data_IF_032960425598
#
_entry.id   IF_032960425598
#
_cell.length_a   1.000
_cell.length_b   1.000
_cell.length_c   1.000
_cell.angle_alpha   90.00
_cell.angle_beta   90.00
_cell.angle_gamma   90.00
#
_symmetry.space_group_name_H-M   'P 1'
#
loop_
_entity.id
_entity.type
_entity.pdbx_description
1 polymer ?
#
# COMPACT_ATOMS: atom_id res chain seq x y z
N UNK A 1 -26.65 27.49 18.40
CA UNK A 1 -26.05 26.60 17.61
C UNK A 1 -24.07 25.88 17.65
N UNK A 2 -23.65 26.95 18.41
CA UNK A 2 -21.91 26.52 18.62
C UNK A 2 -22.04 25.12 19.34
N UNK A 3 -22.73 24.75 20.70
CA UNK A 3 -22.89 23.66 21.44
C UNK A 3 -23.26 22.06 20.62
N UNK A 4 -23.96 22.46 19.67
CA UNK A 4 -24.08 21.11 18.69
C UNK A 4 -22.98 21.04 17.81
N UNK A 5 -22.37 22.06 17.09
CA UNK A 5 -20.89 21.90 16.65
C UNK A 5 -19.52 21.24 18.02
N UNK A 6 -19.61 21.58 18.69
CA UNK A 6 -18.42 21.30 19.63
C UNK A 6 -18.67 20.10 20.00
N UNK A 7 -19.92 19.68 20.45
CA UNK A 7 -19.76 18.29 20.38
C UNK A 7 -19.70 17.25 20.01
N UNK A 8 -20.05 17.54 18.34
CA UNK A 8 -19.82 16.87 17.02
C UNK A 8 -18.20 16.65 16.73
N UNK A 9 -17.71 17.91 17.09
CA UNK A 9 -15.86 18.08 17.27
C UNK A 9 -15.41 17.00 18.49
N UNK A 10 -15.72 17.13 19.36
CA UNK A 10 -15.49 15.90 20.61
C UNK A 10 -15.64 14.72 20.37
N UNK A 11 -17.00 13.96 19.84
CA UNK A 11 -17.23 12.70 19.13
C UNK A 11 -16.46 12.42 17.97
N UNK A 12 -15.88 12.92 16.76
CA UNK A 12 -14.96 12.92 16.12
C UNK A 12 -13.24 12.46 16.79
N UNK A 13 -13.21 13.94 17.23
CA UNK A 13 -12.04 13.13 17.76
C UNK A 13 -11.86 12.19 19.07
N UNK A 14 -12.47 11.76 19.94
CA UNK A 14 -12.72 10.11 20.99
C UNK A 14 -13.04 8.98 19.60
N UNK A 15 -13.19 9.37 18.64
CA UNK A 15 -13.69 8.07 17.51
C UNK A 15 -11.79 8.04 16.69
N UNK A 16 -11.45 9.30 16.30
CA UNK A 16 -10.09 8.72 15.86
C UNK A 16 -9.38 8.43 16.91
N UNK A 17 -9.53 9.01 18.05
CA UNK A 17 -8.36 8.25 19.39
C UNK A 17 -8.86 6.82 19.67
N UNK A 18 -10.47 6.67 19.54
CA UNK A 18 -9.81 4.72 19.52
C UNK A 18 -9.88 4.07 18.28
N UNK A 19 -9.83 4.78 17.09
CA UNK A 19 -8.93 4.39 15.89
C UNK A 19 -7.63 3.81 15.73
N UNK A 20 -7.42 4.65 16.77
CA UNK A 20 -5.40 4.88 16.81
C UNK A 20 -5.37 3.66 17.75
N UNK A 21 -5.97 4.21 18.77
CA UNK A 21 -5.71 2.89 19.85
C UNK A 21 -5.76 1.54 19.36
N UNK A 22 -6.69 1.26 18.98
CA UNK A 22 -7.45 -0.14 17.54
C UNK A 22 -6.02 -0.39 17.07
N UNK A 23 -5.01 0.61 16.33
CA UNK A 23 -4.19 0.58 15.53
C UNK A 23 -3.00 0.09 16.26
N UNK A 24 -2.84 0.67 16.99
CA UNK A 24 -1.37 0.13 18.19
C UNK A 24 -2.06 -1.10 18.80
N UNK A 25 -2.61 -1.37 19.19
CA UNK A 25 -3.05 -2.43 19.78
C UNK A 25 -3.06 -3.75 19.06
N UNK A 26 -3.53 -4.00 17.93
CA UNK A 26 -2.68 -4.70 16.65
C UNK A 26 -1.71 -4.70 16.57
N UNK A 27 -0.93 -3.68 15.95
CA UNK A 27 0.52 -3.33 16.06
C UNK A 27 1.22 -4.45 17.40
N UNK A 28 0.36 -4.11 18.27
CA UNK A 28 1.27 -4.45 19.33
C UNK A 28 1.11 -6.38 19.45
N UNK A 29 0.04 -6.58 19.00
CA UNK A 29 -0.25 -8.13 19.14
C UNK A 29 0.07 -8.45 18.17
N UNK A 30 0.45 -8.21 16.84
CA UNK A 30 1.36 -8.74 15.88
C UNK A 30 2.29 -8.78 16.21
N UNK A 31 3.53 -7.59 16.89
CA UNK A 31 4.39 -7.72 17.34
C UNK A 31 4.94 -9.04 18.46
N UNK A 32 3.79 -9.18 19.63
CA UNK A 32 3.86 -10.13 20.43
C UNK A 32 4.02 -11.78 19.61
N UNK A 33 2.83 -11.62 18.41
CA UNK A 33 3.23 -13.59 17.29
C UNK A 33 4.45 -13.40 17.02
N UNK A 34 5.29 -12.03 16.63
CA UNK A 34 6.83 -12.19 15.74
C UNK A 34 7.28 -12.87 16.88
N UNK A 35 7.76 -12.53 18.00
CA UNK A 35 8.40 -12.86 19.17
C UNK A 35 8.63 -14.01 19.44
N UNK A 36 6.94 -14.19 19.56
CA UNK A 36 6.74 -15.78 20.33
C UNK A 36 7.20 -16.59 19.17
N UNK A 37 7.25 -16.48 17.11
CA UNK A 37 7.54 -16.97 16.56
C UNK A 37 8.68 -17.81 16.44
N UNK A 38 9.43 -16.39 16.28
CA UNK A 38 10.92 -16.33 16.18
C UNK A 38 11.84 -17.26 17.30
N UNK A 39 11.44 -16.90 18.95
CA UNK A 39 11.76 -17.54 19.85
C UNK A 39 11.54 -19.19 19.38
N UNK A 40 10.36 -19.69 18.60
CA UNK A 40 10.21 -21.06 18.10
C UNK A 40 11.54 -21.68 17.52
N UNK A 41 11.73 -20.30 16.60
CA UNK A 41 12.40 -20.72 15.57
C UNK A 41 13.91 -20.94 16.23
N UNK A 42 14.38 -20.05 17.33
CA UNK A 42 15.66 -19.88 17.79
C UNK A 42 15.63 -21.55 19.06
N UNK A 43 14.59 -21.78 19.62
CA UNK A 43 14.18 -23.10 20.25
C UNK A 43 14.54 -24.28 19.26
N UNK A 44 14.08 -24.28 18.21
CA UNK A 44 14.50 -25.58 17.20
C UNK A 44 15.65 -25.51 16.74
N UNK A 45 16.02 -24.65 16.60
CA UNK A 45 17.57 -24.27 16.55
C UNK A 45 18.69 -25.16 17.24
N UNK A 46 18.18 -24.28 18.50
CA UNK A 46 19.09 -24.66 19.81
C UNK A 46 19.27 -26.54 20.11
N UNK A 47 17.80 -26.85 19.70
CA UNK A 47 17.56 -28.64 19.96
C UNK A 47 18.40 -28.93 19.18
N UNK A 48 18.63 -28.94 17.61
CA UNK A 48 19.55 -30.03 16.60
C UNK A 48 20.69 -28.99 17.17
N UNK A 49 21.29 -28.02 17.73
CA UNK A 49 22.90 -28.07 17.84
C UNK A 49 22.95 -28.67 18.50
N UNK A 50 21.98 -28.91 19.76
CA UNK A 50 22.45 -29.82 21.07
C UNK A 50 22.27 -31.38 20.95
N UNK A 51 21.79 -31.82 19.92
CA UNK A 51 21.75 -32.94 18.81
C UNK A 51 22.75 -33.58 18.36
N UNK A 52 23.33 -32.11 18.24
CA UNK A 52 24.51 -32.61 17.29
C UNK A 52 24.01 -32.85 15.89
N UNK A 53 23.11 -31.88 14.93
CA UNK A 53 22.48 -32.04 14.09
C UNK A 53 22.90 -30.86 12.97
N UNK A 54 24.24 -30.37 13.18
CA UNK A 54 24.88 -29.17 12.72
C UNK A 54 23.87 -29.05 10.99
N UNK A 55 23.74 -30.28 10.17
CA UNK A 55 23.55 -30.26 9.10
C UNK A 55 21.96 -29.29 8.69
N UNK A 56 21.30 -30.12 9.78
CA UNK A 56 19.88 -29.79 9.94
C UNK A 56 19.71 -28.28 10.27
N UNK A 57 20.42 -27.73 11.19
CA UNK A 57 20.55 -26.78 11.80
C UNK A 57 20.74 -25.55 10.72
N UNK A 58 21.64 -25.91 10.08
CA UNK A 58 22.24 -25.07 8.32
C UNK A 58 20.69 -25.14 7.84
N UNK A 59 20.39 -26.21 7.34
CA UNK A 59 19.67 -26.66 6.58
C UNK A 59 17.73 -25.50 6.87
N UNK A 60 17.84 -25.70 8.30
CA UNK A 60 16.48 -24.67 8.83
C UNK A 60 16.78 -23.28 8.51
N UNK A 61 18.23 -23.14 8.81
CA UNK A 61 18.29 -21.56 8.75
C UNK A 61 18.12 -21.06 7.54
N UNK A 62 18.54 -21.84 6.47
CA UNK A 62 18.97 -21.57 4.80
C UNK A 62 16.98 -21.66 4.55
N UNK A 63 15.74 -21.92 5.22
CA UNK A 63 14.93 -22.37 4.50
C UNK A 63 14.35 -21.02 5.45
N UNK A 64 14.45 -20.73 6.15
CA UNK A 64 13.85 -19.00 7.35
C UNK A 64 14.51 -18.46 6.23
N UNK A 65 16.11 -18.13 5.81
CA UNK A 65 16.41 -17.32 5.21
C UNK A 65 15.48 -17.49 3.68
N UNK A 66 15.38 -18.18 3.54
CA UNK A 66 14.08 -18.50 2.10
C UNK A 66 13.17 -17.96 1.76
N UNK A 67 12.48 -18.23 3.14
CA UNK A 67 11.17 -17.47 3.85
C UNK A 67 11.33 -15.68 3.86
N UNK A 68 12.45 -15.93 4.54
CA UNK A 68 12.37 -14.14 4.73
C UNK A 68 12.90 -13.36 3.75
N UNK A 69 13.38 -14.04 2.47
CA UNK A 69 13.95 -13.41 1.03
C UNK A 69 12.60 -13.66 0.65
N UNK A 70 11.46 -14.12 0.42
CA UNK A 70 10.46 -14.77 -0.12
C UNK A 70 9.24 -13.29 0.44
N UNK A 71 9.93 -13.14 1.34
CA UNK A 71 9.11 -11.69 2.21
C UNK A 71 9.51 -10.61 1.54
N UNK A 72 10.95 -10.93 1.35
CA UNK A 72 12.20 -9.98 0.81
C UNK A 72 12.01 -10.00 -0.82
N UNK A 73 10.90 -10.18 -1.59
CA UNK A 73 11.17 -8.67 -2.89
C UNK A 73 11.00 -7.61 -2.33
N UNK A 74 11.45 -6.98 -1.18
CA UNK A 74 11.78 -5.49 -1.07
C UNK A 74 11.72 -4.92 -2.08
N UNK A 75 10.96 -4.67 -2.85
CA UNK A 75 11.14 -3.30 -3.57
C UNK A 75 12.09 -2.32 -2.74
N UNK A 76 13.57 -2.19 -4.10
CA UNK A 76 14.44 -1.01 -3.61
C UNK A 76 13.94 -0.22 -4.31
N UNK A 77 13.02 0.94 -4.34
CA UNK A 77 12.66 1.71 -5.13
C UNK A 77 13.74 3.32 -4.65
N UNK A 78 14.31 2.69 -3.01
CA UNK A 78 15.14 3.98 -2.97
C UNK A 78 14.57 4.48 -1.64
N UNK A 79 13.30 4.65 -1.81
CA UNK A 79 12.65 5.12 -0.03
C UNK A 79 12.18 3.90 0.29
N UNK A 80 12.07 3.89 1.69
CA UNK A 80 11.92 3.31 2.79
C UNK A 80 10.20 3.15 3.00
N UNK A 81 10.35 3.87 3.07
CA UNK A 81 8.24 4.03 3.15
C UNK A 81 7.06 3.93 2.21
N UNK A 82 8.38 4.09 0.98
CA UNK A 82 7.51 3.73 -0.20
C UNK A 82 7.26 2.03 -0.71
N UNK A 83 8.95 1.26 -0.12
CA UNK A 83 9.05 0.11 -0.13
C UNK A 83 8.28 -0.59 0.60
N UNK A 84 7.65 -0.18 2.38
CA UNK A 84 6.76 -0.66 2.49
C UNK A 84 5.23 -0.95 2.41
N UNK A 85 5.03 0.18 2.24
CA UNK A 85 3.50 0.59 1.21
C UNK A 85 3.56 -0.49 -0.10
N UNK A 86 4.38 -0.46 -1.16
CA UNK A 86 4.60 -1.43 -2.09
C UNK A 86 4.26 -3.03 -1.85
N UNK A 87 5.29 -2.85 -1.10
CA UNK A 87 5.41 -4.78 -0.38
C UNK A 87 3.83 -5.07 -0.19
N UNK A 88 3.61 -4.34 1.07
CA UNK A 88 2.17 -4.95 1.50
C UNK A 88 0.76 -4.47 0.84
N UNK A 89 0.56 -3.99 0.21
CA UNK A 89 0.05 -3.78 -0.97
C UNK A 89 0.21 -4.84 -2.30
N UNK A 90 1.26 -5.06 -2.54
CA UNK A 90 1.75 -6.53 -3.52
C UNK A 90 1.12 -7.43 -3.04
N UNK A 91 1.29 -8.18 -1.93
CA UNK A 91 1.62 -8.95 -0.98
C UNK A 91 -0.30 -9.42 -1.30
N UNK A 92 -1.08 -8.24 -0.52
CA UNK A 92 -2.71 -8.38 -0.69
C UNK A 92 -3.13 -8.37 -1.92
N UNK A 93 -2.26 -8.12 -3.28
CA UNK A 93 -2.63 -8.37 -4.50
C UNK A 93 -2.75 -9.83 -5.39
N UNK A 94 -1.25 -9.85 -4.60
CA UNK A 94 -0.93 -11.30 -4.94
C UNK A 94 -1.97 -12.32 -4.68
N UNK A 95 -2.51 -12.30 -2.76
CA UNK A 95 -3.56 -12.91 -2.76
C UNK A 95 -4.74 -13.21 -3.25
N UNK A 96 -5.34 -11.98 -4.12
CA UNK A 96 -6.17 -12.21 -4.88
C UNK A 96 -5.84 -12.58 -6.44
N UNK A 97 -4.74 -13.60 -6.33
CA UNK A 97 -4.03 -13.88 -7.74
C UNK A 97 -4.10 -12.47 -9.16
N UNK A 98 -3.88 -11.66 -8.21
CA UNK A 98 -3.40 -10.32 -9.74
C UNK A 98 -1.79 -10.16 -9.41
N UNK A 99 -1.51 -10.39 -10.93
CA UNK A 99 -0.40 -10.30 -10.90
C UNK A 99 0.09 -9.01 -10.80
N UNK A 100 1.62 -8.42 -10.49
CA UNK A 100 1.90 -7.03 -10.32
C UNK A 100 3.60 -7.08 -10.94
N UNK A 101 3.58 -5.76 -11.56
CA UNK A 101 4.67 -5.25 -12.50
C UNK A 101 4.96 -4.32 -11.74
N UNK A 102 6.25 -4.31 -11.15
CA UNK A 102 6.31 -2.40 -10.30
C UNK A 102 7.87 -2.40 -11.52
N UNK A 103 7.96 -0.67 -11.36
CA UNK A 103 9.64 -0.29 -11.88
C UNK A 103 8.97 0.71 -11.29
N UNK A 104 10.24 1.28 -9.98
CA UNK A 104 10.13 2.61 -8.94
C UNK A 104 11.34 2.24 -8.92
N UNK A 105 11.90 4.39 -9.10
CA UNK A 105 13.40 4.17 -8.54
C UNK A 105 12.78 5.83 -8.02
N UNK A 106 12.86 6.26 -6.75
CA UNK A 106 12.60 7.10 -6.19
C UNK A 106 13.89 7.66 -5.18
N UNK A 107 13.89 9.10 -4.95
CA UNK A 107 15.05 9.51 -4.17
C UNK A 107 14.65 9.10 -2.46
N UNK A 108 15.33 8.73 -1.39
CA UNK A 108 14.99 8.52 -0.05
C UNK A 108 14.21 9.59 0.64
N UNK A 109 14.69 10.86 0.04
CA UNK A 109 13.82 12.15 0.90
C UNK A 109 13.16 12.69 -0.25
N UNK A 110 11.75 12.87 0.11
CA UNK A 110 10.96 13.57 -1.24
C UNK A 110 9.90 14.94 -0.26
N UNK A 111 9.54 15.93 -0.77
CA UNK A 111 9.28 17.32 -0.30
C UNK A 111 7.88 16.80 0.22
N UNK A 112 6.89 15.74 -0.27
CA UNK A 112 6.14 14.54 0.08
C UNK A 112 6.10 13.83 1.30
N UNK A 113 5.45 14.23 2.49
CA UNK A 113 5.72 13.57 3.72
C UNK A 113 5.23 11.88 3.52
N UNK A 114 5.70 11.27 4.23
CA UNK A 114 6.22 9.80 4.18
C UNK A 114 4.63 9.49 4.47
N UNK A 115 3.66 10.38 5.40
CA UNK A 115 2.30 9.92 5.82
C UNK A 115 0.86 10.29 4.37
N UNK A 116 1.83 11.48 3.35
CA UNK A 116 0.93 11.76 2.24
C UNK A 116 1.06 10.93 1.14
N UNK A 117 2.74 10.50 1.05
CA UNK A 117 3.04 9.42 0.36
C UNK A 117 1.95 7.85 0.32
N UNK A 118 2.10 7.66 1.70
CA UNK A 118 1.07 6.29 2.21
C UNK A 118 -0.07 6.67 1.87
N UNK A 119 -0.77 7.48 2.18
CA UNK A 119 -2.22 7.85 1.84
C UNK A 119 -2.90 7.93 0.08
N UNK A 120 -1.72 8.73 -0.90
CA UNK A 120 -2.06 9.07 -2.25
C UNK A 120 -1.43 7.32 -2.61
N UNK A 121 -0.48 6.59 -2.72
CA UNK A 121 -0.29 5.57 -2.99
C UNK A 121 -0.84 4.03 -2.70
N UNK A 122 -1.41 4.07 -1.32
CA UNK A 122 -2.25 3.55 -0.79
C UNK A 122 -3.54 3.59 -1.14
N UNK A 123 -4.44 4.57 -1.21
CA UNK A 123 -5.54 5.03 -2.35
C UNK A 123 -5.88 3.98 -3.34
N UNK A 124 -4.31 4.70 -4.21
CA UNK A 124 -4.23 4.10 -5.83
C UNK A 124 -4.73 2.92 -5.82
N UNK A 125 -3.59 2.01 -5.18
CA UNK A 125 -3.71 0.99 -5.19
C UNK A 125 -4.50 -0.20 -4.21
N UNK A 126 -5.21 0.66 -3.82
CA UNK A 126 -6.85 -0.43 -3.10
C UNK A 126 -8.01 0.03 -4.65
N UNK A 127 -7.90 1.20 -4.85
CA UNK A 127 -8.78 1.15 -5.78
C UNK A 127 -8.15 0.55 -7.33
N UNK A 128 -7.10 0.19 -7.46
CA UNK A 128 -6.68 -0.81 -8.71
C UNK A 128 -7.01 -2.40 -8.03
N UNK A 129 -6.41 -2.87 -6.98
CA UNK A 129 -7.28 -4.43 -6.61
C UNK A 129 -8.53 -4.33 -6.61
N UNK A 130 -9.67 -3.40 -5.73
CA UNK A 130 -10.78 -3.56 -5.89
C UNK A 130 -11.32 -3.49 -7.58
N UNK A 131 -10.76 -2.71 -8.29
CA UNK A 131 -11.17 -2.89 -10.09
C UNK A 131 -10.56 -3.70 -10.83
N UNK A 132 -9.55 -4.70 -10.04
CA UNK A 132 -8.65 -5.78 -10.68
C UNK A 132 -10.27 -7.14 -10.74
N UNK A 133 -11.22 -6.97 -8.94
CA UNK A 133 -11.51 -7.98 -8.73
C UNK A 133 -13.09 -8.09 -9.36
N UNK A 134 -12.80 -7.04 -9.95
CA UNK A 134 -14.40 -6.41 -10.43
C UNK A 134 -13.86 -7.36 -12.52
N UNK A 135 -13.05 -7.55 -12.72
CA UNK A 135 -12.62 -7.68 -13.91
C UNK A 135 -12.32 -9.40 -14.43
N UNK A 136 -13.81 -9.78 -15.15
CA UNK A 136 -13.91 -11.15 -15.69
C UNK A 136 -12.20 -11.82 -16.84
N UNK A 137 -11.47 -10.88 -16.90
CA UNK A 137 -10.03 -11.11 -17.42
C UNK A 137 -9.21 -11.52 -16.84
N UNK A 138 -7.51 -11.70 -17.01
CA UNK A 138 -6.73 -11.64 -16.67
C UNK A 138 -6.38 -10.45 -15.90
N UNK A 139 -5.78 -10.86 -14.38
CA UNK A 139 -5.99 -9.58 -13.46
C UNK A 139 -4.70 -9.26 -13.54
N UNK A 140 -4.16 -7.82 -13.29
CA UNK A 140 -2.34 -7.16 -13.52
C UNK A 140 -2.67 -5.59 -13.21
N UNK A 141 -1.91 -5.96 -12.35
CA UNK A 141 -1.36 -4.37 -11.80
C UNK A 141 -0.08 -3.83 -12.55
N UNK A 142 0.46 -2.71 -13.02
CA UNK A 142 1.76 -2.11 -13.81
C UNK A 142 1.40 -1.11 -13.12
N UNK A 143 2.77 -0.49 -12.03
CA UNK A 143 3.18 0.54 -11.77
C UNK A 143 4.79 0.83 -12.05
N UNK A 144 4.51 2.17 -12.30
CA UNK A 144 5.91 2.97 -12.99
C UNK A 144 5.55 4.47 -12.41
N UNK A 145 7.45 4.20 -11.56
CA UNK A 145 7.57 5.63 -10.55
C UNK A 145 8.49 5.62 -10.64
N UNK A 146 8.74 7.27 -11.23
CA UNK A 146 10.35 7.68 -11.61
C UNK A 146 10.36 9.69 -11.36
N UNK A 147 11.31 9.75 -10.72
CA UNK A 147 12.11 10.87 -11.06
C UNK A 147 12.01 11.51 -12.44
N UNK A 148 11.54 12.96 -12.67
CA UNK A 148 11.12 13.72 -13.81
C UNK A 148 11.89 15.44 -13.80
N UNK A 149 13.23 15.17 -13.75
CA UNK A 149 13.72 16.76 -13.14
C UNK A 149 13.33 16.51 -11.27
N UNK A 150 12.57 17.18 -10.84
CA UNK A 150 12.27 17.83 -9.78
C UNK A 150 10.84 16.78 -9.49
N UNK A 151 10.38 16.81 -10.17
CA UNK A 151 9.23 15.78 -10.21
C UNK A 151 8.96 14.42 -10.24
N UNK A 152 8.05 14.13 -9.05
CA UNK A 152 7.86 12.67 -8.96
C UNK A 152 6.71 12.56 -10.36
N UNK A 153 7.42 11.30 -11.12
CA UNK A 153 6.13 11.00 -11.66
C UNK A 153 5.53 9.24 -11.19
N UNK A 154 4.22 9.21 -11.14
CA UNK A 154 3.90 7.88 -11.36
C UNK A 154 3.08 7.87 -12.41
N UNK A 155 2.84 6.14 -12.81
CA UNK A 155 1.62 5.65 -13.90
C UNK A 155 1.53 4.48 -13.57
N UNK A 156 -0.02 4.43 -13.26
CA UNK A 156 -0.23 2.82 -12.72
C UNK A 156 -1.44 2.56 -13.98
N UNK A 157 -1.30 1.06 -14.16
CA UNK A 157 -2.43 0.57 -15.21
C UNK A 157 -2.97 -0.36 -14.63
N UNK A 158 -4.13 -1.19 -14.60
CA UNK A 158 -4.82 -2.12 -14.01
C UNK A 158 -5.43 -2.55 -14.63
N UNK A 159 -6.30 -4.17 -14.83
CA UNK A 159 -7.43 -4.60 -15.17
C UNK A 159 -8.36 -4.05 -14.33
N UNK A 160 -9.51 -3.91 -15.36
CA UNK A 160 -10.88 -3.67 -14.84
C UNK A 160 -12.20 -4.02 -15.34
N UNK A 161 -13.10 -4.02 -14.49
CA UNK A 161 -14.68 -4.06 -15.21
C UNK A 161 -15.38 -3.48 -16.53
N UNK A 162 -16.35 -3.15 -16.83
CA UNK A 162 -16.88 -2.31 -17.55
C UNK A 162 -16.43 -0.68 -17.00
N UNK A 163 -16.30 -0.15 -18.31
CA UNK A 163 -15.77 1.35 -18.25
C UNK A 163 -17.02 2.17 -17.63
N UNK A 164 -15.87 2.99 -16.28
CA UNK A 164 -16.87 3.53 -15.24
C UNK A 164 -17.38 4.85 -16.02
N UNK A 165 -18.23 5.59 -15.36
CA UNK A 165 -19.12 6.64 -15.64
C UNK A 165 -18.26 7.56 -15.00
N UNK A 166 -17.51 8.52 -16.02
CA UNK A 166 -17.27 9.88 -15.18
C UNK A 166 -18.45 10.66 -14.85
N UNK A 167 -18.72 11.28 -13.77
CA UNK A 167 -19.88 12.07 -12.86
C UNK A 167 -19.07 13.42 -12.82
N UNK A 168 -18.68 14.66 -13.54
CA UNK A 168 -17.88 15.90 -13.22
C UNK A 168 -16.65 15.52 -13.34
N UNK A 169 -15.69 15.59 -11.85
CA UNK A 169 -14.30 15.41 -11.78
C UNK A 169 -14.21 13.93 -11.15
N UNK A 170 -15.20 13.56 -10.76
CA UNK A 170 -15.27 11.71 -9.97
C UNK A 170 -15.63 10.62 -11.05
N UNK A 171 -15.01 9.75 -10.42
CA UNK A 171 -15.66 8.69 -11.31
C UNK A 171 -16.37 7.79 -10.26
N UNK A 172 -17.70 7.23 -11.77
CA UNK A 172 -18.90 6.81 -10.26
C UNK A 172 -18.08 5.79 -9.45
N UNK A 173 -18.64 5.12 -8.23
CA UNK A 173 -18.59 4.31 -7.31
C UNK A 173 -19.59 3.25 -7.45
N UNK A 174 -19.32 2.29 -7.63
CA UNK A 174 -20.97 0.95 -7.83
C UNK A 174 -20.84 0.72 -5.67
N UNK A 175 -20.39 1.47 -5.20
CA UNK A 175 -20.64 1.08 -3.50
C UNK A 175 -21.80 1.79 -3.17
N UNK A 176 -22.57 1.64 -3.13
CA UNK A 176 -23.63 2.22 -1.76
C UNK A 176 -22.63 2.54 -0.41
N UNK A 177 -22.69 3.68 -0.01
CA UNK A 177 -21.92 4.05 1.32
C UNK A 177 -20.17 4.85 1.39
N UNK A 178 -19.52 5.26 2.03
CA UNK A 178 -18.63 6.02 2.22
C UNK A 178 -17.51 5.95 1.46
N UNK A 179 -17.29 5.40 0.31
CA UNK A 179 -16.08 4.56 -0.35
C UNK A 179 -15.98 5.00 -1.27
N UNK A 180 -15.99 6.37 -1.79
CA UNK A 180 -15.72 6.84 -3.32
C UNK A 180 -14.52 8.19 -2.85
N UNK A 181 -13.88 8.42 -1.59
CA UNK A 181 -13.32 9.17 -0.97
C UNK A 181 -11.70 8.89 -1.63
N UNK A 182 -10.80 8.04 -1.74
CA UNK A 182 -9.86 7.55 -2.39
C UNK A 182 -9.35 8.30 -2.57
N UNK A 183 -9.92 7.93 -4.15
CA UNK A 183 -8.80 9.13 -5.24
C UNK A 183 -9.52 10.84 -5.21
N UNK A 184 -10.19 10.82 -4.51
CA UNK A 184 -10.87 12.50 -4.35
C UNK A 184 -9.48 12.65 -3.00
N UNK A 185 -9.28 11.78 -2.32
CA UNK A 185 -7.97 12.44 -0.96
C UNK A 185 -6.69 12.31 -1.94
N UNK A 186 -6.20 11.58 -2.65
CA UNK A 186 -5.07 11.15 -3.69
C UNK A 186 -5.25 12.71 -4.07
N UNK A 187 -6.20 12.98 -5.11
CA UNK A 187 -6.11 14.23 -6.08
C UNK A 187 -5.84 15.71 -4.74
N UNK A 188 -6.65 15.58 -4.00
CA UNK A 188 -6.53 16.82 -3.11
C UNK A 188 -4.96 16.79 -2.41
N UNK A 189 -4.23 15.35 -2.04
CA UNK A 189 -2.86 15.59 -2.05
C UNK A 189 -1.91 16.14 -2.63
N UNK A 190 -2.14 15.56 -4.14
CA UNK A 190 -1.51 16.59 -5.22
C UNK A 190 -1.61 17.59 -5.68
N UNK A 191 -2.91 17.75 -6.12
CA UNK A 191 -3.03 20.05 -5.72
C UNK A 191 -2.66 20.45 -4.81
N UNK A 192 -2.68 19.83 -3.18
CA UNK A 192 -1.88 21.03 -2.11
C UNK A 192 -0.65 20.99 -2.65
N UNK A 193 0.23 19.97 -3.34
CA UNK A 193 1.76 20.08 -3.62
C UNK A 193 1.38 20.89 -4.96
N UNK A 194 0.98 21.17 -5.67
CA UNK A 194 0.51 21.79 -6.89
C UNK A 194 0.99 20.94 -8.11
N UNK A 195 0.61 19.75 -7.64
CA UNK A 195 0.74 18.49 -8.56
C UNK A 195 -0.07 18.28 -9.81
N UNK A 196 -0.53 17.63 -10.79
CA UNK A 196 -1.31 17.15 -11.64
C UNK A 196 -1.83 15.59 -11.43
N UNK A 197 -2.67 15.71 -11.70
CA UNK A 197 -3.47 14.39 -12.20
C UNK A 197 -3.95 13.84 -13.09
N UNK A 198 -4.11 12.61 -13.89
CA UNK A 198 -5.22 12.05 -14.89
C UNK A 198 -5.50 10.53 -14.70
N UNK A 199 -7.05 10.68 -14.71
CA UNK A 199 -7.71 9.15 -15.02
C UNK A 199 -8.33 8.62 -15.94
N UNK A 200 -7.74 7.84 -16.25
CA UNK A 200 -8.45 7.43 -17.64
C UNK A 200 -9.27 5.48 -17.56
N UNK A 201 -10.96 5.60 -17.82
CA UNK A 201 -11.31 4.62 -17.99
C UNK A 201 -11.50 3.96 -19.47
N UNK A 202 -11.38 2.71 -19.42
CA UNK A 202 -11.83 2.00 -20.49
C UNK A 202 -12.38 0.57 -20.58
N UNK A 203 -12.87 -0.04 -21.12
CA UNK A 203 -13.45 -0.94 -21.33
C UNK A 203 -12.19 -2.27 -20.94
N UNK A 204 -12.40 -2.75 -19.67
CA UNK A 204 -10.99 -3.45 -19.13
C UNK A 204 -9.87 -2.83 -18.61
N UNK A 205 -9.58 -1.62 -18.23
CA UNK A 205 -8.85 -1.35 -17.64
C UNK A 205 -9.28 0.19 -17.30
N UNK A 206 -8.12 0.44 -16.08
CA UNK A 206 -7.95 1.83 -15.82
C UNK A 206 -6.62 1.99 -15.48
N UNK A 207 -6.36 3.78 -15.69
CA UNK A 207 -5.10 4.20 -15.36
C UNK A 207 -4.82 5.33 -14.82
N UNK A 208 -4.01 5.35 -13.69
CA UNK A 208 -3.89 6.39 -12.71
C UNK A 208 -2.51 7.11 -13.32
N UNK A 209 -2.31 8.43 -13.43
CA UNK A 209 -1.69 9.18 -13.57
C UNK A 209 -1.08 10.74 -12.68
N UNK A 210 0.30 10.68 -11.96
CA UNK A 210 0.13 11.87 -11.74
C UNK A 210 1.57 12.65 -11.71
N UNK A 211 1.69 13.86 -11.52
CA UNK A 211 3.05 14.40 -11.40
C UNK A 211 2.78 15.65 -10.67
N UNK A 212 3.39 15.53 -9.66
CA UNK A 212 3.61 16.41 -7.92
C UNK A 212 5.34 16.99 -8.09
N UNK A 213 5.78 18.29 -7.90
CA UNK A 213 6.63 18.37 -6.90
C UNK A 213 7.28 17.46 -5.57
N UNK A 214 8.67 17.32 -5.88
CA UNK A 214 8.95 16.37 -4.66
C UNK A 214 10.47 16.30 -4.80
N UNK A 215 10.95 17.37 -4.76
CA UNK A 215 12.47 18.52 -4.58
C UNK A 215 12.17 19.68 -4.49
N UNK A 216 13.13 19.77 -4.01
CA UNK A 216 13.25 21.87 -4.12
C UNK A 216 14.58 22.38 -5.02
#
# INVERSE_FOLDING_TARGET
MRKKTYLKLVQYQTEQAKQHLNEVRSIHSEMRGYKHDFHHHLQALKGQLEAGEVERAIAYIEELDHQLMNVDTLLKTGNVSLDAILSAKIAQAKAENIAVDVKANVPDSLTITDVELSILVGNLLDNAIESCMLSSGKRFIRIYMSMKGKMLYFSMLNSAGMKKKKIGTLFSSNKEGMHGFGLHRAEMIIEEHGGWCKYNSEDGAFSSEFLVPAME
#
